data_IF_610964528771
#
_entry.id   IF_610964528771
#
_cell.length_a   1.000
_cell.length_b   1.000
_cell.length_c   1.000
_cell.angle_alpha   90.00
_cell.angle_beta   90.00
_cell.angle_gamma   90.00
#
_symmetry.space_group_name_H-M   'P 1'
#
loop_
_entity.id
_entity.type
_entity.pdbx_description
1 polymer ?
#
# COMPACT_ATOMS: atom_id res chain seq x y z
N UNK A 1 -10.48 -29.77 37.01
CA UNK A 1 -9.87 -29.27 36.81
C UNK A 1 -10.16 -28.47 35.67
N UNK A 2 -10.51 -26.94 35.42
CA UNK A 2 -11.56 -26.34 34.74
C UNK A 2 -11.00 -26.39 33.08
N UNK A 3 -11.61 -26.79 31.65
CA UNK A 3 -10.97 -27.51 30.72
C UNK A 3 -9.95 -26.36 29.82
N UNK A 4 -9.01 -26.46 29.13
CA UNK A 4 -8.04 -25.37 28.70
C UNK A 4 -8.07 -25.89 27.46
N UNK A 5 -8.93 -24.62 26.25
CA UNK A 5 -8.64 -24.68 25.17
C UNK A 5 -7.46 -24.45 24.82
N UNK A 6 -6.35 -24.56 24.36
CA UNK A 6 -4.91 -24.09 23.42
C UNK A 6 -4.91 -23.04 22.91
N UNK A 7 -6.11 -22.92 21.30
CA UNK A 7 -6.24 -21.65 20.95
C UNK A 7 -6.33 -20.51 21.87
N UNK A 8 -7.30 -20.88 23.34
CA UNK A 8 -7.92 -19.45 24.23
C UNK A 8 -6.44 -19.25 24.52
N UNK A 9 -6.18 -20.37 25.19
CA UNK A 9 -4.20 -20.03 26.23
C UNK A 9 -3.64 -19.17 25.39
N UNK A 10 -2.88 -19.33 23.57
CA UNK A 10 -2.30 -18.68 22.55
C UNK A 10 -2.61 -17.42 22.66
N UNK A 11 -3.84 -17.48 22.11
CA UNK A 11 -4.31 -15.97 21.97
C UNK A 11 -4.46 -14.81 23.16
N UNK A 12 -4.64 -15.56 24.48
CA UNK A 12 -4.41 -14.91 25.69
C UNK A 12 -2.74 -14.29 25.57
N UNK A 13 -1.96 -15.16 25.40
CA UNK A 13 -0.48 -14.90 25.76
C UNK A 13 -0.05 -13.66 24.41
N UNK A 14 -0.67 -13.76 23.04
CA UNK A 14 -0.69 -12.74 21.90
C UNK A 14 -1.14 -11.31 22.55
N UNK A 15 -2.82 -11.26 23.13
CA UNK A 15 -3.93 -10.35 23.57
C UNK A 15 -2.11 -9.45 24.70
N UNK A 16 -1.35 -10.13 25.62
CA UNK A 16 -0.88 -9.96 26.59
C UNK A 16 0.49 -9.39 26.36
N UNK A 17 0.89 -9.41 25.10
CA UNK A 17 2.11 -9.23 24.53
C UNK A 17 1.50 -8.24 23.54
N UNK A 18 0.97 -7.49 23.25
CA UNK A 18 0.44 -6.48 22.28
C UNK A 18 0.01 -5.75 23.45
N UNK A 19 -0.60 -6.08 24.67
CA UNK A 19 -1.03 -4.99 25.35
C UNK A 19 0.53 -4.56 26.32
N UNK A 20 1.53 -5.31 26.32
CA UNK A 20 2.68 -4.72 26.87
C UNK A 20 3.52 -3.74 26.31
N UNK A 21 3.79 -4.64 24.90
CA UNK A 21 4.29 -2.96 24.05
C UNK A 21 3.62 -1.77 24.07
N UNK A 22 2.77 -1.80 24.45
CA UNK A 22 2.09 -0.28 24.63
C UNK A 22 1.74 0.48 23.54
N UNK A 23 0.77 1.30 23.11
CA UNK A 23 0.53 2.33 22.16
C UNK A 23 -0.18 1.48 20.71
N UNK A 24 -0.38 2.82 20.28
CA UNK A 24 -1.21 2.60 18.66
C UNK A 24 -0.45 1.00 18.25
N UNK A 25 -1.40 0.10 17.78
CA UNK A 25 -1.47 -1.07 17.10
C UNK A 25 -1.47 -0.49 15.65
N UNK A 26 -0.27 -0.83 14.72
CA UNK A 26 -0.55 -0.81 13.43
C UNK A 26 0.08 -1.92 12.85
N UNK A 27 -0.27 -1.88 11.39
CA UNK A 27 -0.15 -3.12 10.72
C UNK A 27 1.39 -3.71 10.57
N UNK A 28 2.55 -3.09 11.35
CA UNK A 28 3.86 -3.44 11.34
C UNK A 28 4.33 -3.65 12.95
N UNK A 29 3.23 -3.82 13.71
CA UNK A 29 3.24 -4.60 14.74
C UNK A 29 3.41 -6.57 14.97
N UNK A 30 4.40 -6.35 15.62
CA UNK A 30 4.61 -7.94 15.31
C UNK A 30 3.84 -9.13 15.51
N UNK A 31 3.02 -8.92 16.59
CA UNK A 31 2.01 -9.90 17.34
C UNK A 31 0.67 -9.54 16.33
N UNK A 32 0.60 -8.24 15.72
CA UNK A 32 -1.20 -8.35 15.32
C UNK A 32 -1.47 -9.44 13.82
N UNK A 33 -0.30 -10.06 13.07
CA UNK A 33 -0.28 -11.41 12.26
C UNK A 33 -1.27 -12.28 13.28
N UNK A 34 -0.69 -12.55 13.91
CA UNK A 34 -0.40 -13.44 15.28
C UNK A 34 -1.70 -13.49 15.86
N UNK A 35 -2.29 -12.72 16.79
CA UNK A 35 -3.60 -12.90 17.30
C UNK A 35 -4.26 -12.70 15.92
N UNK A 36 -4.80 -11.83 14.75
CA UNK A 36 -5.30 -12.10 13.94
C UNK A 36 -5.52 -14.10 13.32
N UNK A 37 -4.70 -14.57 13.11
CA UNK A 37 -4.30 -15.92 12.74
C UNK A 37 -5.06 -16.94 13.63
N UNK A 38 -4.59 -16.31 15.32
CA UNK A 38 -6.04 -16.87 15.90
C UNK A 38 -6.98 -17.23 16.43
N UNK A 39 -7.85 -15.42 15.88
CA UNK A 39 -9.26 -15.20 16.09
C UNK A 39 -9.66 -15.65 15.05
N UNK A 40 -8.95 -16.18 13.95
CA UNK A 40 -9.50 -16.84 12.44
C UNK A 40 -9.62 -18.26 12.67
N UNK A 41 -8.41 -18.76 13.35
CA UNK A 41 -8.04 -20.23 13.89
C UNK A 41 -9.52 -20.43 14.90
N UNK A 42 -9.93 -19.71 16.09
CA UNK A 42 -11.30 -19.44 17.10
C UNK A 42 -12.25 -19.71 16.33
N UNK A 43 -12.81 -18.95 15.08
CA UNK A 43 -13.75 -19.29 14.28
C UNK A 43 -13.74 -20.21 13.35
N UNK A 44 -12.51 -20.43 13.18
CA UNK A 44 -13.35 -21.79 12.25
C UNK A 44 -13.14 -23.10 12.80
N UNK A 45 -12.45 -23.18 14.34
CA UNK A 45 -13.01 -24.03 14.94
C UNK A 45 -14.45 -24.70 15.40
N UNK A 46 -14.49 -25.88 15.05
CA UNK A 46 -16.11 -26.04 15.15
C UNK A 46 -17.11 -26.01 13.98
N UNK A 47 -16.71 -25.71 13.24
CA UNK A 47 -17.43 -24.49 11.95
C UNK A 47 -17.89 -25.95 10.86
N UNK A 48 -19.61 -26.07 11.18
CA UNK A 48 -19.35 -27.55 10.31
C UNK A 48 -19.38 -27.16 8.54
N UNK A 49 -19.19 -28.16 7.44
CA UNK A 49 -19.38 -28.37 6.23
C UNK A 49 -20.59 -28.71 6.23
N UNK A 50 -21.67 -27.90 4.98
CA UNK A 50 -22.05 -29.02 3.92
C UNK A 50 -21.73 -30.13 3.45
N UNK A 51 -22.23 -31.09 3.78
CA UNK A 51 -22.12 -32.45 3.01
C UNK A 51 -22.04 -32.37 1.37
N UNK A 52 -23.38 -31.53 1.07
CA UNK A 52 -23.35 -31.71 -0.57
C UNK A 52 -22.88 -30.42 -1.15
N UNK A 53 -22.29 -29.51 -0.46
CA UNK A 53 -21.70 -28.19 -1.06
C UNK A 53 -20.42 -28.82 -2.18
N UNK A 54 -20.37 -28.27 -3.12
CA UNK A 54 -19.02 -28.04 -3.89
C UNK A 54 -17.99 -26.53 -3.34
N UNK A 55 -19.08 -26.44 -2.55
CA UNK A 55 -18.00 -24.89 -2.04
C UNK A 55 -18.24 -24.97 -0.37
N UNK A 56 -16.62 -24.77 0.45
CA UNK A 56 -16.56 -24.72 1.68
C UNK A 56 -16.92 -23.88 2.10
N UNK A 57 -17.71 -24.04 3.19
CA UNK A 57 -18.23 -22.97 3.95
C UNK A 57 -16.88 -22.41 4.98
N UNK A 58 -16.82 -20.76 5.22
CA UNK A 58 -15.76 -20.31 6.16
C UNK A 58 -16.46 -19.41 7.44
N UNK A 59 -15.97 -18.50 7.66
CA UNK A 59 -16.19 -17.96 8.89
C UNK A 59 -16.96 -16.73 8.35
N UNK A 60 -16.77 -16.40 7.13
CA UNK A 60 -17.57 -15.19 6.41
C UNK A 60 -18.28 -15.44 6.23
N UNK A 61 -18.78 -16.69 5.90
CA UNK A 61 -20.96 -17.10 5.14
C UNK A 61 -21.34 -16.54 6.72
N UNK A 62 -21.07 -16.68 7.69
CA UNK A 62 -21.85 -16.83 8.79
C UNK A 62 -21.81 -15.63 8.81
N UNK A 63 -20.86 -14.41 9.03
CA UNK A 63 -20.94 -13.27 9.46
C UNK A 63 -21.54 -12.47 8.33
N UNK A 64 -21.75 -12.65 6.73
CA UNK A 64 -22.42 -12.00 5.76
C UNK A 64 -24.61 -12.72 5.84
N UNK A 65 -24.82 -13.61 6.89
CA UNK A 65 -25.86 -13.54 7.22
C UNK A 65 -26.07 -12.85 8.40
N UNK A 66 -25.67 -12.15 9.03
CA UNK A 66 -26.08 -11.40 10.31
C UNK A 66 -26.68 -10.09 9.89
N UNK A 67 -26.43 -9.59 9.12
CA UNK A 67 -26.97 -8.10 8.57
C UNK A 67 -28.63 -8.74 8.28
N UNK A 68 -29.19 -10.12 7.76
CA UNK A 68 -30.14 -10.56 7.44
C UNK A 68 -30.81 -10.87 8.63
N UNK A 69 -30.86 -10.70 9.45
CA UNK A 69 -31.33 -11.56 10.84
C UNK A 69 -31.39 -10.11 12.15
N UNK A 70 -30.83 -9.53 11.75
CA UNK A 70 -30.55 -8.37 12.41
C UNK A 70 -31.74 -7.27 12.09
N UNK A 71 -32.98 -6.99 13.41
CA UNK A 71 -34.40 -6.39 13.54
C UNK A 71 -33.86 -5.02 12.90
N UNK A 72 -32.91 -4.47 13.25
CA UNK A 72 -32.95 -3.22 12.81
C UNK A 72 -32.87 -2.67 11.63
N UNK A 73 -32.54 -3.44 10.41
CA UNK A 73 -32.89 -2.81 9.28
C UNK A 73 -31.80 -2.08 8.68
N UNK A 74 -30.47 -2.62 9.05
CA UNK A 74 -29.62 -2.30 8.22
C UNK A 74 -28.38 -1.36 8.39
N UNK A 75 -28.96 -0.42 9.41
CA UNK A 75 -28.20 0.90 10.52
C UNK A 75 -27.68 0.81 11.41
N UNK A 76 -27.05 -0.61 11.30
CA UNK A 76 -26.27 -1.04 12.43
C UNK A 76 -24.82 -1.23 12.41
N UNK A 77 -23.40 -0.85 12.55
CA UNK A 77 -22.16 -0.16 12.74
C UNK A 77 -21.72 -1.84 12.43
N UNK A 78 -22.19 -2.90 12.73
CA UNK A 78 -22.06 -3.80 12.19
C UNK A 78 -22.73 -4.35 10.56
N UNK A 79 -23.48 -3.91 10.29
CA UNK A 79 -24.45 -4.12 8.71
C UNK A 79 -23.46 -3.37 8.03
N UNK A 80 -23.07 -2.17 8.65
CA UNK A 80 -22.12 -1.23 7.30
C UNK A 80 -20.90 -2.04 7.01
N UNK A 81 -20.14 -2.57 8.28
CA UNK A 81 -18.74 -3.29 8.60
C UNK A 81 -19.09 -4.50 7.21
N UNK A 82 -19.94 -5.44 7.08
CA UNK A 82 -20.12 -6.57 6.35
C UNK A 82 -20.65 -5.98 5.07
N UNK A 83 -21.37 -4.84 4.63
CA UNK A 83 -21.56 -4.57 3.28
C UNK A 83 -20.32 -3.71 2.70
N UNK A 84 -19.88 -3.01 3.54
CA UNK A 84 -18.36 -2.69 3.23
C UNK A 84 -17.32 -3.22 2.47
N UNK A 85 -17.41 -5.01 3.59
CA UNK A 85 -16.28 -5.95 3.48
C UNK A 85 -17.03 -6.50 2.17
N UNK A 86 -18.59 -6.86 1.48
CA UNK A 86 -18.85 -7.14 0.28
C UNK A 86 -18.66 -6.21 -1.06
N UNK A 87 -18.72 -5.19 -0.65
CA UNK A 87 -18.33 -4.49 -2.10
C UNK A 87 -16.80 -4.18 -2.40
N UNK A 88 -16.24 -4.84 -1.55
CA UNK A 88 -14.32 -4.49 -1.82
C UNK A 88 -14.01 -5.52 -2.86
N UNK A 89 -13.51 -4.97 -3.69
CA UNK A 89 -13.31 -5.54 -5.21
C UNK A 89 -11.68 -6.17 -4.87
N UNK A 90 -11.01 -5.70 -3.49
CA UNK A 90 -10.13 -6.44 -3.73
C UNK A 90 -9.66 -8.00 -3.14
N UNK A 91 -10.79 -8.00 -2.62
CA UNK A 91 -11.06 -9.50 -1.72
C UNK A 91 -11.85 -10.18 -2.72
N UNK A 92 -11.09 -11.45 -2.90
CA UNK A 92 -12.26 -12.50 -3.63
C UNK A 92 -12.72 -13.39 -3.44
N UNK A 93 -11.93 -14.05 -2.28
CA UNK A 93 -12.02 -15.12 -1.25
C UNK A 93 -13.06 -14.60 0.16
N UNK A 94 -13.56 -15.95 0.54
CA UNK A 94 -14.55 -15.65 1.64
C UNK A 94 -13.17 -15.82 2.99
N UNK A 95 -12.34 -16.27 2.96
CA UNK A 95 -11.56 -16.14 3.95
C UNK A 95 -10.71 -14.49 3.85
N UNK A 96 -10.62 -14.23 2.85
CA UNK A 96 -10.33 -12.54 2.62
C UNK A 96 -11.32 -11.58 3.16
N UNK A 97 -12.56 -11.81 2.88
CA UNK A 97 -13.30 -11.24 3.23
C UNK A 97 -13.26 -11.14 5.18
N UNK A 98 -13.29 -12.19 5.33
CA UNK A 98 -13.36 -12.63 6.77
C UNK A 98 -12.30 -12.07 7.57
N UNK A 99 -11.10 -12.14 6.96
CA UNK A 99 -9.87 -11.24 7.68
C UNK A 99 -10.49 -10.09 7.18
N UNK A 100 -10.66 -9.25 6.72
CA UNK A 100 -10.77 -7.80 6.40
C UNK A 100 -11.99 -7.17 7.33
N UNK A 101 -13.25 -7.98 7.81
CA UNK A 101 -13.97 -7.82 8.23
C UNK A 101 -13.59 -7.71 9.37
N UNK A 102 -12.39 -8.83 9.98
CA UNK A 102 -11.82 -8.86 11.68
C UNK A 102 -11.02 -7.49 11.90
N UNK A 103 -10.05 -7.27 10.64
CA UNK A 103 -9.52 -5.51 10.79
C UNK A 103 -10.31 -4.74 10.91
N UNK A 104 -11.66 -4.55 10.07
CA UNK A 104 -12.28 -3.04 10.77
C UNK A 104 -13.49 -3.53 11.69
N UNK A 105 -13.32 -4.46 12.17
CA UNK A 105 -14.14 -4.69 13.45
C UNK A 105 -12.76 -4.32 14.34
N UNK A 106 -11.75 -4.44 14.80
CA UNK A 106 -10.49 -3.93 15.22
C UNK A 106 -10.25 -2.54 15.52
N UNK A 107 -10.26 -2.13 14.15
CA UNK A 107 -10.04 -0.76 14.03
C UNK A 107 -10.99 0.20 14.61
N UNK A 108 -12.40 -0.26 14.23
CA UNK A 108 -13.56 0.25 15.04
C UNK A 108 -13.46 0.36 16.42
N UNK A 109 -12.85 -0.65 17.16
CA UNK A 109 -13.30 -1.02 18.25
C UNK A 109 -14.59 -1.41 18.88
N UNK A 110 -15.29 -2.89 17.23
CA UNK A 110 -16.74 -3.10 17.59
C UNK A 110 -16.31 -4.57 17.73
N UNK A 111 -15.69 -5.24 18.06
CA UNK A 111 -15.11 -7.09 17.55
C UNK A 111 -15.70 -7.21 19.09
N UNK A 112 -16.05 -6.95 19.78
CA UNK A 112 -16.73 -7.47 21.23
C UNK A 112 -18.29 -7.36 20.76
N UNK A 113 -18.72 -6.27 20.53
CA UNK A 113 -20.15 -6.17 19.71
C UNK A 113 -20.55 -6.98 18.71
N UNK A 114 -19.72 -6.66 17.90
CA UNK A 114 -19.79 -8.36 16.40
C UNK A 114 -19.74 -9.90 17.07
N UNK A 115 -18.87 -10.18 18.07
CA UNK A 115 -19.44 -11.20 18.69
C UNK A 115 -20.67 -11.43 19.42
N UNK A 116 -20.74 -10.53 20.29
CA UNK A 116 -21.84 -10.52 21.35
C UNK A 116 -23.26 -10.56 20.29
N UNK A 117 -23.25 -10.06 19.23
CA UNK A 117 -24.67 -9.84 18.04
C UNK A 117 -24.27 -11.30 17.71
N UNK A 118 -23.51 -12.17 17.17
CA UNK A 118 -23.01 -13.27 16.59
C UNK A 118 -23.70 -14.62 17.79
N UNK A 119 -23.29 -14.15 18.70
CA UNK A 119 -23.71 -15.20 19.92
C UNK A 119 -25.88 -15.27 20.46
N UNK A 120 -25.87 -13.65 20.18
CA UNK A 120 -27.16 -13.93 20.40
C UNK A 120 -28.49 -14.06 18.92
N UNK A 121 -27.46 -14.54 17.55
CA UNK A 121 -28.32 -14.98 16.36
C UNK A 121 -27.94 -16.51 16.39
N UNK A 122 -29.10 -17.36 16.80
CA UNK A 122 -28.96 -18.94 17.69
C UNK A 122 -28.84 -19.37 16.17
N UNK A 123 -29.49 -18.81 14.53
CA UNK A 123 -29.53 -19.53 13.11
C UNK A 123 -28.12 -19.43 12.99
N UNK A 124 -27.25 -18.65 12.63
CA UNK A 124 -25.95 -18.53 12.30
C UNK A 124 -25.03 -19.79 13.57
N UNK A 125 -25.34 -19.58 14.72
CA UNK A 125 -24.74 -20.53 15.60
C UNK A 125 -24.92 -22.02 15.41
N UNK A 126 -25.77 -22.45 14.61
CA UNK A 126 -26.34 -23.55 14.37
C UNK A 126 -25.50 -24.13 13.24
N UNK A 127 -24.58 -23.31 12.52
CA UNK A 127 -23.45 -23.59 11.62
C UNK A 127 -22.29 -24.23 12.51
N UNK A 128 -21.85 -24.32 13.51
CA UNK A 128 -21.19 -24.43 14.78
C UNK A 128 -21.54 -25.97 15.69
N UNK A 129 -20.41 -26.47 15.68
CA UNK A 129 -20.11 -27.86 16.47
C UNK A 129 -20.46 -27.07 18.11
N UNK A 130 -21.59 -28.18 18.94
CA UNK A 130 -21.90 -27.60 19.85
C UNK A 130 -20.52 -28.16 20.95
N UNK A 131 -20.25 -29.07 20.69
CA UNK A 131 -18.37 -29.73 21.28
C UNK A 131 -17.78 -28.99 21.04
N UNK A 132 -17.17 -28.85 19.76
CA UNK A 132 -15.77 -28.59 18.88
C UNK A 132 -15.57 -26.98 19.04
N UNK A 133 -16.86 -26.34 18.86
CA UNK A 133 -16.44 -24.96 18.81
C UNK A 133 -16.42 -24.07 20.17
N UNK A 134 -15.71 -23.30 20.36
CA UNK A 134 -15.35 -22.25 21.73
C UNK A 134 -16.59 -21.02 21.42
N UNK A 135 -17.36 -21.18 20.25
CA UNK A 135 -18.27 -19.53 20.08
C UNK A 135 -19.63 -20.44 20.46
N UNK A 136 -19.59 -21.76 20.94
CA UNK A 136 -21.05 -22.53 21.19
C UNK A 136 -20.68 -23.04 22.54
N UNK A 137 -19.79 -23.48 23.00
CA UNK A 137 -19.27 -24.18 24.61
C UNK A 137 -19.33 -22.53 25.32
N UNK A 138 -20.35 -22.82 26.22
CA UNK A 138 -20.16 -21.75 27.38
C UNK A 138 -19.11 -21.69 28.50
N UNK A 139 -18.00 -23.10 28.17
CA UNK A 139 -16.97 -23.05 29.38
C UNK A 139 -15.93 -22.10 28.52
N UNK A 140 -15.67 -22.18 27.21
CA UNK A 140 -14.71 -21.28 26.23
C UNK A 140 -15.42 -19.85 26.00
N UNK A 141 -16.67 -19.23 25.66
CA UNK A 141 -17.48 -18.43 25.18
C UNK A 141 -16.82 -17.73 26.10
N UNK A 142 -17.57 -17.20 27.26
CA UNK A 142 -16.93 -16.16 28.17
C UNK A 142 -15.63 -16.01 28.34
N UNK A 143 -13.87 -16.94 28.46
CA UNK A 143 -12.92 -16.55 28.17
C UNK A 143 -12.87 -15.80 26.92
N UNK A 144 -13.11 -16.35 25.89
CA UNK A 144 -13.11 -15.65 24.55
C UNK A 144 -13.73 -14.38 24.60
N UNK A 145 -14.68 -14.26 25.04
CA UNK A 145 -15.12 -12.53 24.77
C UNK A 145 -14.46 -11.65 25.80
N UNK A 146 -13.96 -12.65 26.58
CA UNK A 146 -13.18 -11.62 28.14
C UNK A 146 -11.80 -10.94 27.12
N UNK A 147 -11.22 -11.80 26.46
CA UNK A 147 -10.35 -11.41 25.56
C UNK A 147 -10.68 -10.40 24.67
N UNK A 148 -11.63 -10.81 23.50
CA UNK A 148 -11.99 -9.57 22.57
C UNK A 148 -12.58 -8.36 23.20
N UNK A 149 -13.22 -8.16 24.52
CA UNK A 149 -13.16 -6.91 24.96
C UNK A 149 -11.68 -6.38 25.66
N UNK A 150 -10.83 -7.02 25.85
CA UNK A 150 -9.68 -6.60 26.13
C UNK A 150 -9.11 -5.77 25.09
N UNK A 151 -9.16 -6.55 23.43
CA UNK A 151 -9.08 -6.11 22.35
C UNK A 151 -9.54 -5.07 21.85
N UNK A 152 -11.02 -4.59 22.18
CA UNK A 152 -12.02 -3.38 21.71
C UNK A 152 -11.39 -2.68 22.64
N UNK A 153 -10.42 -2.79 23.69
CA UNK A 153 -10.09 -1.08 24.68
C UNK A 153 -8.88 -0.76 24.00
N UNK A 154 -7.98 -1.42 23.26
CA UNK A 154 -6.68 -1.16 22.61
C UNK A 154 -6.97 -0.51 21.31
N UNK A 155 -5.76 0.38 21.17
CA UNK A 155 -5.67 1.72 19.97
C UNK A 155 -5.23 0.98 18.43
N UNK A 156 -6.20 0.53 17.33
CA UNK A 156 -5.60 -0.07 16.03
C UNK A 156 -5.66 1.21 14.86
N UNK A 157 -4.98 1.40 14.42
CA UNK A 157 -4.86 2.55 13.61
C UNK A 157 -3.91 1.42 11.88
N UNK A 158 -5.07 0.73 11.40
CA UNK A 158 -4.48 -0.26 10.44
C UNK A 158 -4.64 0.31 9.38
N UNK A 159 -4.04 -0.25 8.10
CA UNK A 159 -4.16 0.52 6.86
C UNK A 159 -5.50 -0.51 5.81
N UNK A 160 -7.03 0.10 5.81
CA UNK A 160 -8.00 -0.92 5.11
C UNK A 160 -8.03 -0.82 3.52
N UNK A 161 -7.19 0.01 3.25
CA UNK A 161 -6.83 0.21 1.43
C UNK A 161 -5.95 -1.52 1.16
N UNK A 162 -4.97 -1.50 2.16
CA UNK A 162 -3.72 -2.61 1.76
C UNK A 162 -4.23 -4.25 2.38
N UNK A 163 -5.55 -4.61 1.64
CA UNK A 163 -6.11 -5.72 1.78
C UNK A 163 -6.21 -6.39 0.73
N UNK A 164 -5.86 -6.45 -0.59
CA UNK A 164 -5.38 -7.47 -1.62
C UNK A 164 -4.76 -8.95 -1.56
N UNK A 165 -4.08 -8.64 -0.24
CA UNK A 165 -3.32 -9.84 -0.21
C UNK A 165 -4.16 -10.79 1.37
N UNK A 166 -5.51 -10.27 1.77
CA UNK A 166 -5.84 -11.29 2.63
C UNK A 166 -6.41 -12.20 2.21
N UNK A 167 -6.47 -12.56 1.06
CA UNK A 167 -7.20 -13.67 0.33
C UNK A 167 -6.32 -14.34 1.07
N UNK A 168 -4.52 -14.46 0.56
CA UNK A 168 -3.99 -15.53 0.52
C UNK A 168 -3.20 -15.21 2.33
N UNK A 169 -2.85 -14.37 3.36
CA UNK A 169 -1.81 -14.10 3.95
C UNK A 169 -2.31 -12.94 4.99
N UNK A 170 -2.15 -13.14 6.47
CA UNK A 170 -2.38 -12.17 7.52
C UNK A 170 -0.91 -11.07 7.10
N UNK A 171 0.26 -11.69 6.90
CA UNK A 171 0.97 -10.57 6.59
C UNK A 171 0.75 -10.07 5.02
N UNK A 172 0.99 -8.45 5.36
CA UNK A 172 0.57 -7.36 4.64
C UNK A 172 1.93 -6.94 3.60
N UNK A 173 2.25 -6.63 2.36
CA UNK A 173 2.96 -6.17 1.60
C UNK A 173 3.26 -4.71 2.46
N UNK A 174 4.27 -4.11 2.20
CA UNK A 174 4.74 -2.65 2.38
C UNK A 174 3.82 -1.68 0.84
N UNK A 175 3.22 -1.06 1.34
CA UNK A 175 2.29 -0.23 0.09
C UNK A 175 2.57 0.89 0.20
N UNK A 176 2.99 1.65 -1.00
CA UNK A 176 3.32 3.20 -0.88
C UNK A 176 2.27 3.21 -1.92
N UNK A 177 1.44 4.78 -2.19
CA UNK A 177 1.22 5.68 -3.15
C UNK A 177 1.88 6.65 -3.65
N UNK A 178 1.86 6.78 -5.21
CA UNK A 178 2.92 7.37 -5.87
C UNK A 178 1.75 8.44 -6.52
N UNK A 179 2.04 9.65 -6.61
CA UNK A 179 1.16 10.48 -7.08
C UNK A 179 2.09 11.16 -8.87
N UNK A 180 1.98 11.13 -9.75
CA UNK A 180 2.49 11.25 -10.93
C UNK A 180 1.41 12.59 -11.33
N UNK A 181 2.25 13.66 -11.73
CA UNK A 181 1.99 14.73 -12.66
C UNK A 181 1.31 14.30 -14.14
N UNK A 182 0.37 14.65 -15.06
CA UNK A 182 -0.22 14.03 -16.15
C UNK A 182 1.27 14.12 -17.16
N UNK A 183 1.29 12.77 -17.28
CA UNK A 183 2.30 12.39 -18.38
C UNK A 183 1.47 11.17 -19.66
N UNK A 184 2.29 11.53 -21.11
CA UNK A 184 1.47 10.50 -21.95
C UNK A 184 1.56 9.39 -21.59
N UNK A 185 2.94 8.59 -21.49
CA UNK A 185 3.74 7.60 -20.67
C UNK A 185 4.24 7.42 -19.76
N UNK A 186 3.76 6.87 -18.75
CA UNK A 186 4.32 5.99 -17.57
C UNK A 186 5.90 5.84 -17.90
N UNK A 187 5.99 4.54 -18.44
CA UNK A 187 6.93 3.94 -18.76
C UNK A 187 6.76 2.28 -18.15
N UNK A 188 6.10 1.70 -17.70
CA UNK A 188 5.60 0.90 -16.99
C UNK A 188 5.87 -1.07 -18.21
N UNK A 189 6.52 -1.83 -17.57
CA UNK A 189 6.36 -2.79 -18.75
C UNK A 189 4.89 -3.60 -17.98
N UNK A 190 4.08 -4.49 -18.39
CA UNK A 190 3.39 -5.07 -17.74
C UNK A 190 2.89 -6.39 -17.69
N UNK A 191 2.98 -7.30 -16.47
CA UNK A 191 2.62 -8.50 -16.78
C UNK A 191 1.47 -9.56 -15.77
N UNK A 192 0.44 -9.63 -16.26
CA UNK A 192 -0.83 -10.21 -15.48
C UNK A 192 -0.72 -11.63 -14.94
N UNK A 193 -0.41 -11.80 -14.18
CA UNK A 193 -0.13 -13.47 -13.08
C UNK A 193 -1.05 -13.58 -12.17
N UNK A 194 -2.21 -14.40 -12.64
CA UNK A 194 -3.17 -14.48 -10.84
C UNK A 194 -3.73 -13.76 -10.58
N UNK A 195 -4.46 -13.12 -11.15
CA UNK A 195 -4.92 -11.79 -11.24
C UNK A 195 -4.50 -10.37 -10.80
N UNK A 196 -3.11 -10.65 -10.61
CA UNK A 196 -2.50 -9.25 -10.39
C UNK A 196 -1.79 -9.05 -10.94
N UNK A 197 -1.03 -7.27 -11.50
CA UNK A 197 -0.07 -6.79 -12.13
C UNK A 197 0.84 -6.55 -11.47
N UNK A 198 1.70 -6.99 -12.03
CA UNK A 198 3.33 -6.84 -12.25
C UNK A 198 3.58 -6.19 -12.79
N UNK A 199 5.02 -5.37 -12.19
CA UNK A 199 6.02 -4.67 -13.19
C UNK A 199 7.05 -5.44 -13.86
N UNK A 200 7.40 -5.56 -14.48
CA UNK A 200 8.64 -6.53 -15.18
C UNK A 200 9.76 -5.52 -15.16
N UNK A 201 9.74 -4.51 -16.06
CA UNK A 201 11.17 -3.22 -16.22
C UNK A 201 10.40 -2.18 -16.79
N UNK A 202 11.46 -1.25 -16.68
CA UNK A 202 10.89 0.13 -17.09
C UNK A 202 11.38 0.52 -18.13
N UNK A 203 10.62 1.68 -18.85
CA UNK A 203 11.52 2.16 -20.21
C UNK A 203 12.15 2.83 -20.01
N UNK A 204 13.60 3.09 -21.12
CA UNK A 204 14.79 3.72 -20.45
C UNK A 204 14.00 5.34 -20.32
N UNK A 205 14.30 6.31 -19.85
CA UNK A 205 14.23 7.34 -20.20
C UNK A 205 12.38 8.18 -19.92
N UNK A 206 11.62 6.93 -19.42
CA UNK A 206 10.07 7.29 -18.81
C UNK A 206 10.12 7.70 -17.91
N UNK A 207 9.34 8.31 -17.38
CA UNK A 207 8.88 9.02 -15.78
C UNK A 207 9.12 8.03 -14.92
N UNK A 208 8.88 6.87 -15.39
CA UNK A 208 9.01 5.73 -13.86
C UNK A 208 10.40 5.32 -14.20
N UNK A 209 11.10 5.45 -15.17
CA UNK A 209 12.33 5.01 -14.97
C UNK A 209 13.17 6.31 -14.10
N UNK A 210 13.00 7.48 -14.36
CA UNK A 210 13.20 8.71 -13.78
C UNK A 210 13.15 8.50 -12.44
N UNK A 211 12.10 8.55 -11.73
CA UNK A 211 11.90 8.64 -10.57
C UNK A 211 12.16 7.55 -9.06
N UNK A 212 12.39 6.60 -10.25
CA UNK A 212 12.64 4.89 -9.70
C UNK A 212 11.44 4.96 -8.53
N UNK A 213 9.91 5.23 -9.07
CA UNK A 213 9.06 5.14 -7.38
C UNK A 213 8.72 3.39 -7.69
N UNK A 214 8.88 2.60 -8.48
CA UNK A 214 8.84 1.08 -8.56
C UNK A 214 9.71 0.06 -9.30
N UNK A 215 10.05 -0.61 -8.62
CA UNK A 215 10.89 -2.10 -9.17
C UNK A 215 9.93 -2.98 -10.09
N UNK A 216 11.60 -3.79 -11.00
CA UNK A 216 10.93 -5.00 -11.32
C UNK A 216 10.15 -5.63 -10.13
N UNK A 217 9.01 -6.53 -10.39
CA UNK A 217 8.84 -7.42 -9.63
C UNK A 217 7.29 -6.97 -8.51
N UNK A 218 7.32 -5.61 -8.30
CA UNK A 218 6.53 -5.06 -7.72
C UNK A 218 4.78 -4.52 -8.20
N UNK A 219 3.85 -4.69 -7.27
CA UNK A 219 2.34 -4.89 -7.79
C UNK A 219 2.03 -3.22 -8.38
N UNK A 220 1.12 -3.34 -9.03
CA UNK A 220 -0.03 -2.34 -9.10
C UNK A 220 -0.96 -2.51 -8.69
N UNK A 221 -1.40 -2.24 -7.30
CA UNK A 221 -2.75 -3.02 -6.71
C UNK A 221 -4.12 -1.69 -7.42
N UNK A 222 -3.93 -0.64 -7.27
CA UNK A 222 -4.84 0.51 -8.01
C UNK A 222 -3.98 1.70 -8.58
N UNK A 223 -5.01 2.16 -9.52
CA UNK A 223 -4.94 3.38 -9.91
C UNK A 223 -6.30 4.37 -10.17
N UNK A 224 -5.80 5.26 -9.26
CA UNK A 224 -6.88 6.34 -9.06
C UNK A 224 -8.46 5.85 -8.45
N UNK A 225 -8.24 5.19 -7.11
CA UNK A 225 -9.60 4.10 -6.77
C UNK A 225 -9.58 3.06 -7.45
N UNK A 226 -9.04 3.12 -8.95
CA UNK A 226 -9.32 1.39 -9.52
C UNK A 226 -8.81 0.38 -9.14
N UNK A 227 -9.39 -0.89 -8.15
CA UNK A 227 -8.60 -1.73 -8.04
C UNK A 227 -8.41 -2.44 -9.37
N UNK A 228 -6.71 -3.07 -9.20
CA UNK A 228 -6.48 -4.15 -10.50
C UNK A 228 -6.48 -5.37 -10.31
N UNK A 229 -6.70 -5.73 -9.07
CA UNK A 229 -7.22 -6.96 -8.46
C UNK A 229 -7.82 -7.91 -9.51
N UNK A 230 -7.34 -8.86 -9.89
CA UNK A 230 -8.02 -9.88 -10.94
C UNK A 230 -8.60 -9.51 -12.26
N UNK A 231 -7.46 -8.23 -12.37
CA UNK A 231 -7.55 -7.14 -13.93
C UNK A 231 -7.28 -8.19 -15.21
N UNK A 232 -8.20 -7.94 -16.04
CA UNK A 232 -7.66 -8.95 -17.07
C UNK A 232 -6.91 -8.04 -18.24
N UNK A 233 -5.41 -8.77 -18.91
CA UNK A 233 -4.41 -8.66 -19.57
C UNK A 233 -4.78 -7.05 -20.19
N UNK A 234 -3.87 -5.73 -20.12
CA UNK A 234 -4.67 -4.17 -21.23
C UNK A 234 -5.59 -3.53 -20.08
N UNK A 235 -6.27 -4.22 -18.95
CA UNK A 235 -7.12 -3.38 -17.93
C UNK A 235 -6.26 -1.68 -17.42
N UNK A 236 -4.96 -2.21 -17.23
CA UNK A 236 -4.16 -1.01 -16.96
C UNK A 236 -4.02 0.02 -17.69
N UNK A 237 -3.63 -0.57 -18.64
CA UNK A 237 -3.55 0.33 -19.63
C UNK A 237 -5.28 0.98 -20.41
N UNK A 238 -5.95 0.26 -20.01
CA UNK A 238 -7.20 0.88 -20.46
C UNK A 238 -7.36 1.93 -19.26
N UNK A 239 -7.75 1.55 -18.24
CA UNK A 239 -7.57 2.49 -16.59
C UNK A 239 -6.73 3.95 -17.21
N UNK A 240 -5.56 3.41 -17.56
CA UNK A 240 -4.34 4.96 -17.60
C UNK A 240 -5.10 5.97 -19.03
N UNK A 241 -5.33 4.99 -19.93
CA UNK A 241 -6.24 5.83 -21.14
C UNK A 241 -7.28 6.60 -21.05
N UNK A 242 -8.39 6.03 -19.76
CA UNK A 242 -9.37 7.48 -19.09
C UNK A 242 -8.75 8.23 -18.14
N UNK A 243 -7.92 8.04 -17.80
CA UNK A 243 -7.29 9.44 -17.06
C UNK A 243 -6.27 10.12 -17.47
N UNK A 244 -6.03 10.01 -18.90
CA UNK A 244 -5.03 11.26 -19.97
C UNK A 244 -5.78 12.35 -19.54
N UNK A 245 -4.57 13.12 -19.52
CA UNK A 245 -4.11 14.67 -18.82
C UNK A 245 -4.84 14.81 -17.19
N UNK A 246 -5.17 13.66 -16.39
CA UNK A 246 -5.45 13.39 -15.42
C UNK A 246 -4.10 13.70 -14.06
N UNK A 247 -4.01 14.33 -13.01
CA UNK A 247 -2.99 13.11 -12.12
C UNK A 247 -2.87 12.15 -11.79
N UNK A 248 -1.98 11.05 -11.96
CA UNK A 248 -2.45 9.77 -11.48
C UNK A 248 -1.89 9.57 -9.89
N UNK A 249 -2.37 8.75 -9.15
CA UNK A 249 -2.51 8.04 -8.05
C UNK A 249 -2.10 6.71 -8.04
N UNK A 250 -0.81 6.06 -7.86
CA UNK A 250 -0.61 5.03 -8.22
C UNK A 250 -0.36 4.07 -6.95
N UNK A 251 -1.22 3.31 -6.32
CA UNK A 251 -1.22 2.29 -5.16
C UNK A 251 0.25 1.16 -5.44
N UNK A 252 1.46 1.08 -5.39
CA UNK A 252 2.08 -0.30 -5.48
C UNK A 252 2.37 -0.99 -4.13
N UNK A 253 2.08 -2.38 -4.10
CA UNK A 253 2.65 -3.20 -3.31
C UNK A 253 3.99 -3.71 -3.85
N UNK A 254 5.26 -3.65 -2.68
CA UNK A 254 6.34 -3.91 -2.88
C UNK A 254 6.67 -5.34 -2.77
N UNK A 255 7.39 -5.74 -3.74
CA UNK A 255 7.81 -7.07 -3.84
C UNK A 255 8.49 -7.71 -2.57
N UNK A 256 9.70 -6.73 -1.90
CA UNK A 256 10.35 -6.42 -0.81
C UNK A 256 10.05 -5.74 0.36
N UNK A 257 9.99 -6.34 1.58
CA UNK A 257 9.67 -6.18 2.92
C UNK A 257 10.42 -4.96 3.18
N UNK A 258 10.61 -4.37 4.58
CA UNK A 258 11.10 -3.28 4.85
C UNK A 258 12.95 -3.37 5.01
N UNK A 259 12.79 -4.72 5.81
CA UNK A 259 14.23 -5.47 6.00
C UNK A 259 14.82 -5.65 4.17
N UNK A 260 14.60 -5.79 3.29
CA UNK A 260 15.20 -5.83 2.18
C UNK A 260 14.47 -7.53 1.31
N UNK A 261 13.80 -8.15 2.70
CA UNK A 261 13.39 -9.31 2.45
C UNK A 261 12.37 -9.86 1.44
N UNK A 262 12.43 -10.51 0.60
CA UNK A 262 11.41 -10.87 -0.88
C UNK A 262 10.18 -11.18 0.50
N UNK A 263 8.91 -10.46 0.43
CA UNK A 263 7.69 -10.58 0.82
C UNK A 263 7.04 -12.15 0.37
N UNK A 264 7.62 -13.06 1.84
CA UNK A 264 6.96 -14.00 1.76
C UNK A 264 6.05 -15.03 0.75
N UNK A 265 4.27 -14.30 0.42
CA UNK A 265 3.76 -14.88 0.03
C UNK A 265 3.42 -14.44 -1.32
N UNK A 266 4.74 -13.62 -1.94
CA UNK A 266 5.10 -13.07 -3.65
C UNK A 266 5.73 -14.15 -4.46
N UNK A 267 6.33 -15.25 -3.29
CA UNK A 267 7.67 -16.12 -3.65
C UNK A 267 7.38 -16.71 -4.64
N UNK A 268 6.20 -17.71 -4.45
CA UNK A 268 5.65 -18.31 -5.30
C UNK A 268 5.14 -17.55 -6.80
N UNK A 269 4.74 -16.61 -6.59
CA UNK A 269 4.13 -15.54 -8.18
C UNK A 269 5.60 -15.03 -9.02
N UNK A 270 6.11 -14.89 -7.91
CA UNK A 270 7.59 -13.97 -8.82
C UNK A 270 9.08 -15.19 -9.01
N UNK A 271 8.55 -16.61 -8.65
CA UNK A 271 9.24 -17.74 -9.41
C UNK A 271 8.90 -18.07 -10.77
N UNK A 272 7.22 -17.78 -10.72
CA UNK A 272 6.33 -18.37 -12.11
C UNK A 272 7.15 -16.74 -12.96
N UNK A 273 6.92 -15.81 -12.22
CA UNK A 273 7.38 -14.85 -13.25
C UNK A 273 7.88 -14.99 -13.83
N UNK A 274 9.78 -15.52 -13.13
CA UNK A 274 10.63 -15.71 -13.83
C UNK A 274 11.04 -17.13 -14.66
N UNK A 275 10.20 -18.11 -14.38
CA UNK A 275 10.26 -18.94 -15.40
C UNK A 275 9.71 -18.59 -16.59
N UNK A 276 8.36 -17.85 -16.44
CA UNK A 276 8.01 -17.04 -18.20
C UNK A 276 9.09 -16.09 -18.43
N UNK A 277 9.62 -15.79 -17.93
CA UNK A 277 10.72 -14.21 -18.24
C UNK A 277 12.08 -14.33 -17.67
N UNK A 278 12.63 -15.21 -18.25
CA UNK A 278 14.26 -15.24 -17.86
C UNK A 278 15.09 -14.46 -17.45
N UNK A 279 14.83 -13.49 -18.77
CA UNK A 279 15.80 -12.37 -18.66
C UNK A 279 15.68 -10.86 -18.35
N UNK A 280 14.60 -11.05 -17.23
CA UNK A 280 14.20 -9.77 -16.43
C UNK A 280 14.54 -9.96 -15.01
N UNK A 281 15.35 -8.98 -14.57
CA UNK A 281 16.04 -9.04 -13.14
C UNK A 281 15.09 -8.48 -12.02
N UNK A 282 13.77 -9.47 -12.28
CA UNK A 282 13.41 -9.34 -10.82
C UNK A 282 14.07 -9.70 -9.85
N UNK A 283 13.65 -8.46 -8.42
CA UNK A 283 14.38 -8.82 -7.41
C UNK A 283 14.58 -9.75 -6.35
N UNK A 284 14.08 -11.01 -7.13
CA UNK A 284 14.76 -12.08 -6.62
C UNK A 284 16.14 -12.67 -6.21
N UNK A 285 17.03 -11.64 -6.63
CA UNK A 285 18.68 -11.69 -6.51
C UNK A 285 18.75 -11.23 -4.93
N UNK A 286 19.03 -12.10 -3.71
CA UNK A 286 19.55 -11.75 -2.87
C UNK A 286 21.30 -12.12 -2.81
N UNK A 287 21.81 -11.09 -2.09
CA UNK A 287 23.36 -10.84 -1.62
C UNK A 287 24.36 -11.14 -3.20
N UNK A 288 24.38 -9.77 -2.96
CA UNK A 288 26.02 -9.53 -4.12
C UNK A 288 26.04 -7.98 -5.26
N UNK A 289 25.38 -7.29 -4.23
CA UNK A 289 25.34 -5.85 -5.23
C UNK A 289 24.96 -5.11 -3.72
N UNK A 290 24.95 -5.21 -2.80
CA UNK A 290 25.44 -4.43 -1.38
C UNK A 290 26.67 -3.79 -1.50
N UNK A 291 27.54 -3.84 -2.35
CA UNK A 291 29.40 -3.34 -1.75
C UNK A 291 29.38 -2.26 -2.33
N UNK A 292 28.67 -1.31 -3.00
CA UNK A 292 29.22 -0.14 -3.88
C UNK A 292 28.50 0.33 -4.84
N UNK A 293 27.07 1.13 -4.20
CA UNK A 293 26.61 2.39 -4.15
C UNK A 293 25.90 2.87 -2.90
N UNK A 294 26.19 3.07 -1.77
CA UNK A 294 26.23 3.78 -0.22
C UNK A 294 27.01 4.91 -0.95
N UNK A 295 26.85 5.88 -1.59
CA UNK A 295 26.63 7.45 -1.51
C UNK A 295 25.62 7.85 -1.64
N UNK A 296 24.97 7.82 -0.52
CA UNK A 296 23.73 9.30 -0.57
C UNK A 296 24.62 10.54 -0.65
N UNK A 297 24.25 11.42 -1.85
CA UNK A 297 24.64 12.58 -1.86
C UNK A 297 24.73 13.30 -0.99
N UNK A 298 25.18 13.75 -0.18
CA UNK A 298 25.22 14.69 0.96
C UNK A 298 24.62 16.18 0.47
N UNK A 299 23.46 16.43 1.51
CA UNK A 299 23.38 17.53 1.41
C UNK A 299 22.42 18.36 0.32
N UNK A 300 20.91 17.95 0.16
CA UNK A 300 20.04 18.81 0.17
C UNK A 300 19.54 19.17 1.71
N UNK A 301 19.73 20.17 2.32
CA UNK A 301 19.11 20.78 3.12
C UNK A 301 17.48 21.09 3.31
N UNK A 302 16.70 20.02 3.21
CA UNK A 302 15.38 20.42 3.57
C UNK A 302 15.13 21.39 4.79
N UNK A 303 14.59 22.83 4.28
CA UNK A 303 14.27 23.31 5.48
C UNK A 303 12.90 23.68 5.52
N UNK A 304 11.84 22.89 5.77
CA UNK A 304 10.72 22.97 6.51
C UNK A 304 10.60 24.56 7.73
N UNK A 305 10.41 25.43 6.85
CA UNK A 305 9.94 26.97 7.44
C UNK A 305 8.00 27.09 7.53
N UNK A 306 7.30 26.83 8.19
CA UNK A 306 6.43 27.57 8.27
C UNK A 306 5.40 27.00 7.08
N UNK A 307 5.32 25.31 7.09
CA UNK A 307 4.78 24.40 6.15
C UNK A 307 4.96 25.36 4.04
N UNK A 308 5.93 25.80 4.42
CA UNK A 308 6.48 25.72 3.22
C UNK A 308 7.67 24.94 2.77
N UNK A 309 7.44 24.08 1.35
CA UNK A 309 8.88 23.68 0.56
C UNK A 309 9.87 24.78 0.13
N UNK A 310 11.31 24.32 1.28
CA UNK A 310 12.19 25.50 0.71
C UNK A 310 13.29 24.97 0.53
N UNK A 311 13.92 24.75 -1.19
CA UNK A 311 15.35 23.80 -1.26
C UNK A 311 16.53 24.72 -1.55
N UNK A 312 17.76 24.73 -0.65
CA UNK A 312 18.75 25.29 -0.82
C UNK A 312 19.31 24.58 -2.27
N UNK A 313 19.85 24.93 -3.37
CA UNK A 313 19.94 24.60 -4.16
C UNK A 313 21.24 25.49 -4.89
N UNK A 314 22.15 24.77 -5.93
CA UNK A 314 22.73 25.75 -6.60
C UNK A 314 22.32 26.21 -8.02
N UNK A 315 21.97 27.50 -8.13
CA UNK A 315 21.97 27.88 -9.42
C UNK A 315 22.91 27.69 -10.72
N UNK A 316 23.20 26.91 -11.35
CA UNK A 316 23.83 26.48 -12.45
C UNK A 316 24.01 27.37 -14.01
N UNK A 317 22.47 28.20 -14.33
CA UNK A 317 22.62 28.95 -15.31
C UNK A 317 20.79 28.58 -16.23
N UNK A 318 21.25 29.61 -17.31
CA UNK A 318 20.07 29.51 -18.09
C UNK A 318 20.55 29.43 -19.58
N UNK A 319 19.52 28.77 -20.32
CA UNK A 319 19.86 28.77 -21.60
C UNK A 319 18.08 29.37 -22.41
N UNK A 320 18.82 30.00 -23.53
CA UNK A 320 17.61 29.82 -24.97
C UNK A 320 17.26 28.59 -25.01
N UNK A 321 16.06 27.96 -25.75
CA UNK A 321 16.37 26.87 -26.32
C UNK A 321 15.28 27.25 -27.30
N UNK A 322 14.15 28.24 -28.04
CA UNK A 322 13.47 28.49 -28.52
C UNK A 322 12.07 28.14 -28.44
N UNK A 323 11.31 28.06 -29.33
CA UNK A 323 10.16 27.27 -29.56
C UNK A 323 9.51 26.57 -29.01
N UNK A 324 10.45 25.38 -28.58
CA UNK A 324 10.14 23.94 -28.14
C UNK A 324 10.22 23.87 -26.48
N UNK A 325 9.05 23.46 -26.09
CA UNK A 325 9.09 23.50 -24.89
C UNK A 325 8.95 21.87 -24.35
N UNK A 326 9.42 20.78 -25.70
CA UNK A 326 9.62 19.49 -25.11
C UNK A 326 10.49 18.95 -23.89
N UNK A 327 10.50 17.96 -23.16
CA UNK A 327 11.24 17.32 -22.56
C UNK A 327 12.54 17.10 -22.79
N UNK A 328 12.47 16.48 -24.60
CA UNK A 328 13.57 16.65 -25.44
C UNK A 328 14.72 17.20 -25.39
N UNK A 329 14.37 18.79 -25.16
CA UNK A 329 15.04 20.23 -25.24
C UNK A 329 15.79 19.91 -23.87
N UNK A 330 15.73 19.33 -22.56
CA UNK A 330 16.22 19.11 -21.23
C UNK A 330 17.38 18.46 -21.73
N UNK A 331 17.68 17.41 -22.56
CA UNK A 331 18.90 16.33 -23.14
C UNK A 331 19.87 17.53 -23.62
N UNK A 332 19.17 18.70 -24.52
CA UNK A 332 20.42 19.31 -25.25
C UNK A 332 20.78 20.27 -24.49
N UNK A 333 20.30 21.01 -23.76
CA UNK A 333 20.22 22.51 -22.92
C UNK A 333 20.94 22.26 -21.95
N UNK A 334 20.98 20.88 -21.02
CA UNK A 334 21.86 21.20 -19.79
C UNK A 334 23.20 20.80 -20.13
N UNK A 335 23.36 20.42 -21.03
CA UNK A 335 24.52 19.94 -21.41
C UNK A 335 25.53 21.30 -22.13
N UNK A 336 24.65 22.24 -22.40
CA UNK A 336 25.32 23.64 -23.14
C UNK A 336 25.29 24.46 -21.64
N UNK A 337 24.29 24.90 -20.87
CA UNK A 337 24.67 25.68 -19.38
C UNK A 337 25.70 24.88 -18.59
N UNK A 338 26.31 23.37 -18.46
CA UNK A 338 27.48 22.93 -17.69
C UNK A 338 28.24 23.45 -19.05
N UNK A 339 28.29 23.06 -20.00
CA UNK A 339 29.61 23.63 -21.14
C UNK A 339 30.57 25.24 -20.82
N UNK A 340 28.86 26.39 -20.25
CA UNK A 340 29.12 27.35 -20.27
C UNK A 340 30.28 27.74 -19.10
N UNK A 341 30.14 26.85 -18.43
CA UNK A 341 31.28 26.75 -16.54
C UNK A 341 31.30 28.06 -16.17
N UNK A 342 29.60 28.56 -15.66
CA UNK A 342 29.54 30.06 -14.95
C UNK A 342 29.63 29.59 -13.55
N UNK A 343 29.62 30.59 -13.07
CA UNK A 343 30.23 30.43 -11.15
C UNK A 343 28.55 30.10 -10.83
N UNK A 344 28.40 28.59 -9.77
CA UNK A 344 27.19 28.23 -9.62
C UNK A 344 26.82 29.09 -8.22
N UNK A 345 25.45 29.93 -8.28
CA UNK A 345 25.14 30.80 -7.08
C UNK A 345 24.15 30.12 -6.14
N UNK A 346 24.32 29.90 -4.83
CA UNK A 346 23.66 29.41 -3.93
C UNK A 346 22.20 29.87 -3.74
N UNK A 347 21.00 29.57 -4.44
CA UNK A 347 19.99 30.11 -4.00
C UNK A 347 18.82 29.38 -3.20
N UNK A 348 17.73 30.15 -3.18
CA UNK A 348 16.79 29.17 -2.35
C UNK A 348 15.35 29.08 -3.67
N UNK A 349 15.11 28.01 -3.60
CA UNK A 349 13.97 27.73 -4.06
C UNK A 349 12.82 27.52 -4.06
N UNK A 350 11.84 28.38 -3.29
CA UNK A 350 10.37 28.45 -2.65
C UNK A 350 9.23 27.47 -3.58
N UNK A 351 8.87 26.30 -3.45
CA UNK A 351 7.83 25.98 -4.14
C UNK A 351 6.70 26.05 -3.49
N UNK A 352 5.81 27.15 -3.81
CA UNK A 352 4.31 27.37 -3.59
C UNK A 352 3.29 26.32 -4.44
N UNK A 353 2.10 26.90 -3.84
CA UNK A 353 0.95 26.66 -4.39
C UNK A 353 0.90 26.52 -6.19
N UNK A 354 0.80 28.29 -6.23
CA UNK A 354 1.08 28.34 -7.94
C UNK A 354 1.81 29.12 -8.74
N UNK A 355 3.53 28.84 -7.81
CA UNK A 355 4.36 28.76 -8.60
C UNK A 355 5.85 28.81 -7.72
N UNK A 356 6.31 28.92 -8.40
CA UNK A 356 8.12 28.70 -7.55
C UNK A 356 8.51 29.95 -7.44
N UNK A 357 10.00 30.51 -6.77
CA UNK A 357 10.60 31.36 -6.67
C UNK A 357 12.02 31.02 -6.07
N UNK A 358 12.78 31.56 -7.08
CA UNK A 358 14.20 31.39 -6.71
C UNK A 358 15.03 32.79 -6.19
N UNK A 359 15.41 32.71 -5.22
CA UNK A 359 15.82 33.91 -4.39
C UNK A 359 17.13 33.91 -4.06
N UNK A 360 18.25 34.49 -4.42
CA UNK A 360 19.36 34.65 -3.97
C UNK A 360 19.73 34.80 -2.37
N UNK A 361 20.44 33.80 -1.57
CA UNK A 361 20.63 33.32 -0.76
C UNK A 361 21.21 34.32 0.21
N UNK A 362 21.97 34.65 -0.25
CA UNK A 362 23.12 36.55 0.10
C UNK A 362 21.90 37.17 0.25
N UNK A 363 21.89 37.83 -0.96
CA UNK A 363 21.37 39.06 -1.73
C UNK A 363 19.77 38.99 -1.29
N UNK A 364 19.44 38.05 -1.12
CA UNK A 364 17.77 37.93 -1.14
C UNK A 364 17.26 38.83 -2.28
N UNK A 365 17.93 38.89 -3.22
CA UNK A 365 17.39 39.12 -4.57
C UNK A 365 16.54 38.14 -5.10
N UNK A 366 15.58 38.55 -5.56
CA UNK A 366 14.50 37.61 -6.73
C UNK A 366 15.47 37.44 -7.72
N UNK A 367 15.89 35.97 -8.52
CA UNK A 367 16.23 35.63 -9.86
C UNK A 367 14.92 35.78 -10.82
N UNK A 368 14.11 34.85 -10.16
CA UNK A 368 12.69 34.60 -11.39
C UNK A 368 11.89 34.08 -10.44
N UNK A 369 10.60 33.84 -11.32
CA UNK A 369 8.63 33.42 -10.38
C UNK A 369 8.22 33.02 -11.69
N UNK A 370 7.93 32.26 -11.63
CA UNK A 370 7.35 30.94 -12.82
C UNK A 370 5.93 30.54 -12.46
N UNK A 371 5.24 30.90 -12.97
CA UNK A 371 3.87 29.93 -12.60
C UNK A 371 3.46 28.76 -13.29
N UNK A 372 3.00 27.67 -12.72
CA UNK A 372 2.97 26.46 -13.01
C UNK A 372 2.80 25.99 -14.39
N UNK A 373 1.37 26.73 -14.97
CA UNK A 373 1.09 26.92 -16.17
C UNK A 373 2.27 27.40 -16.82
N UNK A 374 2.80 28.18 -17.08
CA UNK A 374 4.10 28.69 -17.64
C UNK A 374 5.10 27.66 -18.02
N UNK A 375 5.20 26.67 -17.27
CA UNK A 375 6.33 25.94 -17.03
C UNK A 375 5.65 24.14 -17.80
N UNK A 376 6.58 23.98 -18.73
CA UNK A 376 5.93 23.38 -20.33
C UNK A 376 6.55 21.86 -19.93
N UNK A 377 7.84 21.84 -19.54
CA UNK A 377 8.68 20.41 -18.54
C UNK A 377 9.25 20.51 -18.06
N UNK A 378 9.62 19.55 -16.94
CA UNK A 378 10.92 19.31 -15.99
C UNK A 378 11.65 18.03 -16.03
N UNK A 379 13.11 18.06 -16.08
CA UNK A 379 13.37 17.09 -16.08
C UNK A 379 14.82 16.93 -15.31
N UNK A 380 15.12 16.00 -15.18
CA UNK A 380 16.38 15.59 -14.35
C UNK A 380 17.76 15.01 -15.09
N UNK A 381 18.49 15.61 -15.16
CA UNK A 381 20.49 15.04 -15.44
C UNK A 381 20.92 14.58 -14.92
N UNK A 382 20.61 12.66 -14.78
CA UNK A 382 21.96 12.06 -13.87
C UNK A 382 22.97 12.29 -14.67
N UNK A 383 23.86 12.23 -13.82
CA UNK A 383 25.21 11.97 -14.38
C UNK A 383 26.24 11.67 -12.88
N UNK A 384 27.14 10.54 -13.20
CA UNK A 384 28.11 9.65 -12.13
C UNK A 384 28.47 10.94 -10.90
N UNK A 385 27.35 11.26 -9.55
CA UNK A 385 27.96 12.14 -9.12
C UNK A 385 27.05 13.65 -9.18
N UNK A 386 26.40 13.94 -9.57
CA UNK A 386 25.36 14.96 -9.94
C UNK A 386 23.85 14.76 -9.31
N UNK A 387 23.14 15.36 -9.18
CA UNK A 387 21.67 15.30 -9.66
C UNK A 387 21.03 16.94 -9.95
N UNK A 388 21.62 16.76 -11.23
CA UNK A 388 20.88 18.18 -11.81
C UNK A 388 19.01 18.54 -12.39
N UNK A 389 18.36 19.04 -11.59
CA UNK A 389 17.08 19.20 -12.31
C UNK A 389 17.07 20.77 -13.12
N UNK A 390 16.30 20.37 -14.48
CA UNK A 390 15.81 21.66 -15.09
C UNK A 390 14.39 21.64 -15.32
N UNK A 391 14.02 22.92 -15.90
CA UNK A 391 12.73 23.26 -16.43
C UNK A 391 12.51 23.87 -17.55
N UNK A 392 11.68 23.89 -17.78
CA UNK A 392 11.39 24.69 -19.94
C UNK A 392 10.27 26.02 -18.85
N UNK A 393 10.35 27.22 -19.48
CA UNK A 393 9.02 27.99 -19.64
C UNK A 393 9.08 28.20 -21.00
N UNK A 394 7.78 28.52 -21.16
CA UNK A 394 7.10 28.62 -22.87
C UNK A 394 6.88 29.99 -22.25
#
# INVERSE_FOLDING_TARGET
>A
MAPRDPLLASLKVCVLNMQADGGVVTDSSPHLPSCCELLELVLRKGLQQPVLSLVQRDYWQCFEQLPHQDTCRGLSALSLAVEQTRVCRKLISAQGRGRYLLRLALSRKTLSQFFTHLLHTPRVLEWYSPTLSILRNEEFAEPFMSLLLVLSHMEFKLDMENCSFLDESWLLPVCDTYEIVPCREVGMVLRYLSGRVFVLDLVPGSQAHVDMFVSSGDIIDEINGTSLRNSKTGQAGVVLSRLKSCPLSIRILRCRAQDGTVYRPLVKLLRALRMENPNVQLGLSSLQKQANNNQKPPGASQCLKEGRIVYIVKFLGKANIGMFGGKEVLQHAIPQVLLKNLPSKEVLLDLKETHLTCTDRNSKLKLFEHHYPEISCVGRFAQPGYTIFAFCVA
#
